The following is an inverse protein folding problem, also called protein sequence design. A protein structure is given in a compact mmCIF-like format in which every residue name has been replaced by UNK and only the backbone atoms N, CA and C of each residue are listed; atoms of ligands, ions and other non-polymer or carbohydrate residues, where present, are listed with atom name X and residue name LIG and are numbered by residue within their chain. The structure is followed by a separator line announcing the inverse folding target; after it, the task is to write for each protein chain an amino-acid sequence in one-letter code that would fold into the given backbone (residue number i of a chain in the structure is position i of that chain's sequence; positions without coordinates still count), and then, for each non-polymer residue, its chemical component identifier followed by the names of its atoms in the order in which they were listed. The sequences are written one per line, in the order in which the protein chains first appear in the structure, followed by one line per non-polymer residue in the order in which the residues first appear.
data_IF_657799036371
#
_entry.id   IF_657799036371
#
_cell.length_a   1.000
_cell.length_b   1.000
_cell.length_c   1.000
_cell.angle_alpha   90.00
_cell.angle_beta   90.00
_cell.angle_gamma   90.00
#
_symmetry.space_group_name_H-M   'P 1'
#
loop_
_entity.id
_entity.type
_entity.pdbx_description
1 polymer ?
#
# COMPACT_ATOMS: atom_id res chain seq x y z
N UNK A 1 4.00 -5.07 20.64
CA UNK A 1 5.25 -5.59 21.29
C UNK A 1 6.13 -4.80 21.81
N UNK A 2 7.01 -4.83 22.35
CA UNK A 2 8.00 -4.26 22.61
C UNK A 2 9.45 -4.69 22.69
N UNK A 3 10.49 -4.17 21.74
CA UNK A 3 11.47 -4.93 21.85
C UNK A 3 12.58 -3.32 22.34
N UNK A 4 13.16 -3.26 23.04
CA UNK A 4 13.88 -2.08 23.96
C UNK A 4 13.37 -0.83 23.98
N UNK A 5 13.42 0.37 22.73
CA UNK A 5 12.91 1.43 22.84
C UNK A 5 11.98 1.24 21.87
N UNK A 6 11.75 -0.30 20.87
CA UNK A 6 10.67 0.03 19.85
C UNK A 6 9.46 -0.69 20.58
N UNK A 7 8.17 -0.09 20.01
CA UNK A 7 7.36 -0.49 19.70
C UNK A 7 6.65 -0.71 18.58
N UNK A 8 6.41 -2.17 18.29
CA UNK A 8 6.08 -2.72 17.51
C UNK A 8 4.56 -2.96 17.37
N UNK A 9 3.70 -2.22 16.22
CA UNK A 9 2.13 -3.16 15.99
C UNK A 9 1.92 -3.47 14.42
N UNK A 10 1.46 -4.78 15.07
CA UNK A 10 1.44 -5.76 13.53
C UNK A 10 -0.07 -5.35 13.25
N UNK A 11 -0.36 -4.88 12.51
CA UNK A 11 -2.00 -5.03 11.59
C UNK A 11 -1.74 -6.34 10.69
N UNK A 12 -3.07 -6.69 10.24
CA UNK A 12 -3.71 -7.57 9.85
C UNK A 12 -3.97 -7.04 8.39
N UNK A 13 -3.48 -5.24 8.11
CA UNK A 13 -3.85 -4.93 6.79
C UNK A 13 -3.42 -6.00 5.21
N UNK A 14 -4.32 -6.84 5.34
CA UNK A 14 -4.25 -8.42 3.98
C UNK A 14 -5.37 -8.21 3.24
N UNK A 15 -5.57 -8.22 1.99
CA UNK A 15 -6.73 -8.97 1.01
C UNK A 15 -6.52 -9.81 0.33
N UNK A 16 -7.50 -10.53 -0.10
CA UNK A 16 -6.78 -11.58 -1.59
C UNK A 16 -6.42 -10.66 -2.72
N UNK A 17 -5.42 -11.42 -3.40
CA UNK A 17 -5.15 -10.88 -4.34
C UNK A 17 -5.93 -11.78 -5.84
N UNK A 18 -6.12 -10.64 -6.59
CA UNK A 18 -7.02 -10.99 -7.48
C UNK A 18 -6.50 -10.36 -9.11
N UNK A 19 -6.70 -10.73 -10.02
CA UNK A 19 -6.15 -10.43 -11.30
C UNK A 19 -7.06 -8.97 -11.89
N UNK A 20 -5.99 -8.16 -12.10
CA UNK A 20 -6.67 -6.82 -12.40
C UNK A 20 -7.42 -6.64 -14.03
N UNK A 21 -7.52 -7.82 -14.30
CA UNK A 21 -7.91 -8.39 -15.95
C UNK A 21 -9.48 -7.60 -15.53
N UNK A 22 -9.70 -7.14 -16.86
CA UNK A 22 -11.77 -7.03 -16.76
C UNK A 22 -11.89 -7.60 -17.63
N UNK A 23 -11.46 -8.68 -18.76
CA UNK A 23 -11.95 -9.67 -19.53
C UNK A 23 -12.77 -10.53 -19.17
N UNK A 24 -13.62 -10.70 -20.26
CA UNK A 24 -14.87 -11.37 -19.89
C UNK A 24 -14.83 -13.19 -19.40
N UNK A 25 -13.92 -13.65 -19.14
CA UNK A 25 -13.57 -14.65 -18.10
C UNK A 25 -12.43 -14.65 -17.13
N UNK A 26 -12.48 -13.57 -16.93
CA UNK A 26 -11.35 -13.52 -15.43
C UNK A 26 -12.76 -13.38 -14.47
N UNK A 27 -12.64 -13.95 -13.51
CA UNK A 27 -12.68 -13.79 -12.08
C UNK A 27 -11.62 -13.20 -11.37
N UNK A 28 -12.07 -11.95 -11.08
CA UNK A 28 -11.18 -10.65 -11.06
C UNK A 28 -11.17 -9.59 -9.90
N UNK A 29 -10.69 -9.10 -9.59
CA UNK A 29 -11.14 -8.06 -8.82
C UNK A 29 -12.25 -6.82 -8.91
N UNK A 30 -12.42 -6.78 -10.10
CA UNK A 30 -13.18 -5.96 -10.56
C UNK A 30 -14.70 -6.80 -10.80
N UNK A 31 -14.69 -7.60 -11.06
CA UNK A 31 -15.91 -8.70 -11.66
C UNK A 31 -15.56 -10.26 -11.70
N UNK A 32 -17.09 -10.81 -11.99
CA UNK A 32 -17.04 -12.14 -12.14
C UNK A 32 -16.72 -12.60 -14.03
N UNK A 33 -16.72 -13.85 -13.96
CA UNK A 33 -16.44 -14.07 -15.39
C UNK A 33 -17.78 -14.56 -15.66
N UNK A 34 -18.44 -14.35 -17.03
CA UNK A 34 -19.78 -14.39 -17.39
C UNK A 34 -20.18 -15.45 -17.43
N UNK A 35 -19.33 -16.46 -17.39
CA UNK A 35 -19.69 -17.93 -17.57
C UNK A 35 -20.11 -18.23 -16.16
N UNK A 36 -19.81 -17.85 -15.08
CA UNK A 36 -19.94 -18.66 -13.53
C UNK A 36 -21.30 -17.23 -12.85
N UNK A 37 -21.99 -16.61 -13.83
CA UNK A 37 -22.78 -15.71 -12.91
C UNK A 37 -24.27 -16.47 -12.79
N UNK A 38 -24.83 -17.39 -12.52
CA UNK A 38 -25.65 -18.07 -12.32
C UNK A 38 -24.72 -18.96 -11.16
N UNK A 39 -23.57 -19.64 -10.52
CA UNK A 39 -23.32 -20.01 -9.99
C UNK A 39 -22.07 -18.99 -8.62
N UNK A 40 -22.97 -18.56 -7.47
CA UNK A 40 -22.44 -17.86 -6.84
C UNK A 40 -21.22 -18.78 -5.85
N UNK A 41 -21.37 -20.18 -6.18
CA UNK A 41 -20.64 -21.14 -5.22
C UNK A 41 -18.88 -20.96 -5.33
N UNK A 42 -19.13 -20.41 -6.79
CA UNK A 42 -17.90 -20.12 -7.86
C UNK A 42 -17.11 -18.80 -7.74
N UNK A 43 -17.90 -17.44 -7.26
CA UNK A 43 -17.16 -16.64 -7.61
C UNK A 43 -16.09 -16.50 -6.66
N UNK A 44 -15.56 -15.19 -7.26
CA UNK A 44 -14.32 -14.08 -6.91
C UNK A 44 -14.64 -13.54 -5.48
N UNK A 45 -15.54 -12.80 -5.70
CA UNK A 45 -16.41 -11.90 -4.33
C UNK A 45 -15.05 -10.41 -4.35
N UNK A 46 -14.59 -10.26 -5.53
CA UNK A 46 -13.83 -9.05 -5.48
C UNK A 46 -12.48 -9.64 -4.72
N UNK A 47 -12.00 -8.33 -4.25
CA UNK A 47 -10.84 -7.83 -3.62
C UNK A 47 -11.01 -7.79 -1.80
N UNK A 48 -11.86 -8.88 -1.35
CA UNK A 48 -11.96 -8.65 -0.04
C UNK A 48 -10.86 -9.25 0.95
N UNK A 49 -11.00 -8.35 2.40
CA UNK A 49 -10.12 -8.56 3.53
C UNK A 49 -10.19 -9.73 3.93
N UNK A 50 -9.31 -10.04 4.42
CA UNK A 50 -9.31 -11.54 5.30
C UNK A 50 -10.03 -10.84 6.93
N UNK A 51 -9.11 -9.72 7.45
CA UNK A 51 -9.37 -8.79 9.11
C UNK A 51 -9.65 -7.87 8.50
N UNK A 52 -10.92 -7.60 8.82
CA UNK A 52 -10.87 -6.15 9.00
C UNK A 52 -10.60 -5.09 10.26
N UNK A 53 -10.42 -3.94 10.00
CA UNK A 53 -9.60 -2.93 10.62
C UNK A 53 -10.51 -1.56 10.33
N UNK A 54 -11.45 -1.64 9.95
CA UNK A 54 -12.66 -0.81 9.82
C UNK A 54 -13.20 -0.28 11.14
N UNK A 55 -13.98 0.91 11.78
CA UNK A 55 -14.19 1.42 12.93
C UNK A 55 -15.12 0.68 13.15
N UNK A 56 -14.99 -0.05 14.83
CA UNK A 56 -16.30 -1.38 14.93
C UNK A 56 -15.56 -2.55 15.38
N UNK A 57 -14.23 -2.61 14.15
CA UNK A 57 -13.98 -4.51 14.29
C UNK A 57 -13.28 -4.71 15.56
N UNK A 58 -12.91 -6.16 15.43
CA UNK A 58 -12.12 -6.64 17.06
C UNK A 58 -10.32 -5.85 16.46
N UNK A 59 -10.02 -6.04 15.51
CA UNK A 59 -9.04 -5.18 15.23
C UNK A 59 -8.67 -3.76 15.79
N UNK A 60 -9.62 -2.99 15.36
CA UNK A 60 -9.43 -1.88 14.77
C UNK A 60 -9.86 -1.17 17.01
N UNK A 61 -11.08 -1.94 17.28
CA UNK A 61 -10.86 -1.72 18.76
C UNK A 61 -9.55 -2.31 20.03
N UNK A 62 -8.60 -3.57 19.23
CA UNK A 62 -7.75 -4.10 19.92
C UNK A 62 -6.38 -3.12 19.35
N UNK A 63 -6.55 -2.42 18.87
CA UNK A 63 -5.86 -1.19 18.15
C UNK A 63 -6.00 -0.03 18.92
N UNK A 64 -6.81 0.46 19.04
CA UNK A 64 -6.89 1.65 20.48
C UNK A 64 -6.96 0.98 22.00
N UNK A 65 -7.29 0.02 22.01
CA UNK A 65 -6.47 -0.70 23.68
C UNK A 65 -5.12 -0.76 23.92
N UNK A 66 -4.72 -1.11 22.07
CA UNK A 66 -2.74 -1.02 22.40
C UNK A 66 -1.98 0.52 22.73
N UNK A 67 -2.75 0.89 21.92
CA UNK A 67 -2.39 2.92 21.74
C UNK A 67 -2.66 3.09 23.53
N UNK A 68 -3.22 2.85 24.02
CA UNK A 68 -4.03 3.32 25.41
C UNK A 68 -2.83 2.73 26.09
N UNK A 69 -2.28 1.60 25.88
CA UNK A 69 -1.16 0.96 26.74
C UNK A 69 -0.09 1.60 27.48
N UNK A 70 0.18 1.82 28.50
CA UNK A 70 2.03 1.90 29.38
C UNK A 70 3.16 1.93 28.04
N UNK A 71 3.17 0.46 28.22
CA UNK A 71 4.27 0.18 27.25
C UNK A 71 4.28 0.49 25.76
N UNK A 72 2.91 1.03 25.14
CA UNK A 72 2.97 1.90 23.80
C UNK A 72 3.51 2.84 24.21
N UNK A 73 2.75 3.77 25.12
CA UNK A 73 2.91 5.61 25.38
C UNK A 73 4.59 5.67 26.24
N UNK A 74 5.28 4.85 26.18
CA UNK A 74 6.20 4.90 26.99
C UNK A 74 7.51 4.93 25.82
N UNK A 75 7.32 4.25 24.82
CA UNK A 75 7.96 3.48 24.02
C UNK A 75 9.01 4.43 23.37
N UNK A 76 9.77 4.78 22.86
CA UNK A 76 10.01 6.15 22.40
C UNK A 76 10.14 6.16 20.83
N UNK A 77 9.99 4.52 20.56
CA UNK A 77 9.88 4.51 18.55
C UNK A 77 8.86 4.00 18.77
N UNK A 78 7.91 4.03 17.96
CA UNK A 78 6.62 3.19 17.98
C UNK A 78 6.22 3.34 16.08
N UNK A 79 6.31 1.88 15.77
CA UNK A 79 6.42 1.33 14.46
C UNK A 79 5.33 0.41 14.67
N UNK A 80 4.31 0.76 13.15
CA UNK A 80 3.35 -0.13 12.53
C UNK A 80 3.69 -0.44 11.29
N UNK A 81 3.10 -2.14 11.27
CA UNK A 81 3.69 -2.78 10.28
C UNK A 81 2.08 -3.47 9.33
N UNK A 82 2.02 -3.14 7.66
CA UNK A 82 1.03 -3.77 7.23
C UNK A 82 1.71 -4.42 6.35
N UNK A 83 1.04 -5.67 5.50
CA UNK A 83 1.27 -5.65 4.32
C UNK A 83 0.62 -4.70 3.32
N UNK A 84 -0.54 -4.71 3.17
CA UNK A 84 -0.83 -4.18 1.80
C UNK A 84 -0.68 -2.44 1.87
N UNK A 85 -0.42 -1.66 1.03
CA UNK A 85 -0.08 -0.27 1.14
C UNK A 85 -1.47 0.40 0.82
N UNK A 86 -2.03 1.43 1.84
CA UNK A 86 -2.97 2.34 1.00
C UNK A 86 -2.82 3.45 0.21
N UNK A 87 -0.96 3.88 0.95
CA UNK A 87 -0.58 4.81 0.28
C UNK A 87 0.33 4.45 -0.90
N UNK A 88 0.14 4.91 -1.95
CA UNK A 88 1.20 4.27 -3.32
C UNK A 88 1.61 4.91 -4.43
N UNK A 89 1.95 4.71 -5.02
CA UNK A 89 2.00 5.41 -6.43
C UNK A 89 1.61 4.65 -7.51
N UNK A 90 0.53 5.43 -8.34
CA UNK A 90 -1.16 5.10 -8.61
C UNK A 90 -0.88 3.47 -8.47
N UNK A 91 -1.28 2.51 -9.14
CA UNK A 91 -1.91 1.41 -9.02
C UNK A 91 -1.06 0.27 -7.97
N UNK A 92 -0.57 0.70 -7.75
CA UNK A 92 0.32 -0.17 -6.08
C UNK A 92 -0.83 -0.12 -5.45
N UNK A 93 -1.39 0.87 -4.87
CA UNK A 93 -2.41 0.79 -3.60
C UNK A 93 -3.70 0.86 -4.00
N UNK A 94 -4.01 0.62 -5.48
CA UNK A 94 -5.56 0.51 -6.09
C UNK A 94 -6.28 -1.13 -6.40
N UNK A 95 -6.84 -1.57 -5.52
CA UNK A 95 -8.07 -0.62 -5.26
C UNK A 95 -7.93 0.02 -3.96
N UNK A 96 -8.83 1.04 -3.84
CA UNK A 96 -8.81 1.25 -2.34
C UNK A 96 -8.98 -0.18 -1.08
N UNK A 97 -8.19 0.36 0.00
CA UNK A 97 -8.19 -0.48 0.82
C UNK A 97 -9.45 -0.52 1.41
N UNK A 98 -10.71 -1.28 0.75
CA UNK A 98 -12.07 -1.03 1.30
C UNK A 98 -12.67 -2.58 0.80
N UNK A 99 -13.80 -2.66 1.84
CA UNK A 99 -14.83 -3.93 1.13
C UNK A 99 -15.18 -3.56 -0.05
N UNK A 100 -15.71 -5.04 -0.64
CA UNK A 100 -15.89 -4.95 -2.29
C UNK A 100 -17.57 -4.77 -2.38
N UNK A 101 -18.17 -3.59 -3.24
CA UNK A 101 -19.43 -3.18 -3.65
C UNK A 101 -19.60 -3.65 -4.34
N UNK A 102 -20.44 -4.83 -4.21
CA UNK A 102 -21.06 -5.78 -5.25
C UNK A 102 -22.31 -5.24 -6.42
N UNK A 103 -22.11 -4.91 -7.31
CA UNK A 103 -23.15 -4.52 -8.39
C UNK A 103 -23.33 -5.61 -9.31
N UNK A 104 -25.17 -5.68 -9.23
CA UNK A 104 -25.42 -6.83 -10.37
C UNK A 104 -25.99 -5.69 -11.66
N UNK A 105 -25.06 -6.34 -12.80
CA UNK A 105 -25.66 -5.80 -13.85
C UNK A 105 -26.58 -6.43 -14.67
N UNK A 106 -28.30 -5.85 -15.07
CA UNK A 106 -29.02 -6.34 -15.51
C UNK A 106 -29.58 -5.79 -17.34
N UNK A 107 -29.84 -6.73 -18.28
CA UNK A 107 -30.48 -6.11 -19.54
C UNK A 107 -31.85 -5.48 -19.97
N UNK A 108 -32.16 -5.39 -20.57
CA UNK A 108 -33.42 -4.25 -20.67
C UNK A 108 -34.81 -5.72 -20.13
N UNK A 109 -34.20 -7.28 -20.09
CA UNK A 109 -34.67 -8.44 -19.90
C UNK A 109 -34.63 -8.77 -18.75
N UNK A 110 -34.27 -8.14 -17.84
CA UNK A 110 -33.95 -8.60 -16.16
C UNK A 110 -33.00 -9.75 -16.30
N UNK A 111 -32.55 -10.37 -17.51
CA UNK A 111 -31.61 -10.92 -16.95
C UNK A 111 -30.00 -10.84 -16.39
N UNK A 112 -29.42 -11.21 -15.54
CA UNK A 112 -28.22 -10.71 -14.86
C UNK A 112 -27.01 -11.02 -16.33
N UNK A 113 -26.41 -9.86 -16.39
CA UNK A 113 -25.13 -10.01 -17.54
C UNK A 113 -23.87 -9.64 -16.92
N UNK A 114 -24.06 -9.16 -16.25
CA UNK A 114 -22.65 -9.00 -14.58
C UNK A 114 -22.95 -8.79 -12.98
N UNK A 115 -21.33 -9.33 -12.75
CA UNK A 115 -21.46 -8.78 -11.99
C UNK A 115 -20.04 -8.36 -11.75
N UNK A 116 -19.87 -6.86 -10.81
CA UNK A 116 -19.10 -6.33 -11.23
C UNK A 116 -18.99 -5.45 -9.29
N UNK A 117 -17.48 -5.06 -9.25
CA UNK A 117 -16.74 -4.68 -7.34
C UNK A 117 -16.60 -3.55 -7.88
N UNK A 118 -17.17 -2.50 -6.71
CA UNK A 118 -16.29 -1.02 -6.88
C UNK A 118 -15.76 -0.90 -5.43
N UNK A 119 -14.88 -0.40 -5.52
CA UNK A 119 -14.07 0.20 -4.46
C UNK A 119 -13.57 1.47 -4.16
N UNK A 120 -15.00 2.64 -3.62
CA UNK A 120 -15.00 3.73 -3.30
C UNK A 120 -13.95 4.12 -2.75
N UNK A 121 -13.17 5.43 -2.94
CA UNK A 121 -11.71 5.86 -2.51
C UNK A 121 -11.76 6.39 -0.99
N UNK A 122 -13.08 7.33 -0.82
CA UNK A 122 -14.12 7.16 0.20
C UNK A 122 -14.07 6.54 1.57
N UNK A 123 -13.97 5.25 0.53
CA UNK A 123 -14.28 4.16 1.93
C UNK A 123 -13.01 3.27 2.31
N UNK A 124 -11.97 4.10 1.99
CA UNK A 124 -10.24 3.02 2.32
C UNK A 124 -10.44 3.57 3.47
N UNK A 125 -10.69 1.66 4.28
CA UNK A 125 -10.64 1.68 5.53
C UNK A 125 -9.09 2.26 6.71
N UNK A 126 -7.67 2.08 5.69
CA UNK A 126 -7.02 2.31 6.32
C UNK A 126 -6.43 3.99 6.58
N UNK A 127 -7.09 4.82 5.62
CA UNK A 127 -6.17 6.33 5.79
C UNK A 127 -8.27 6.67 6.72
N UNK A 128 -8.91 6.29 6.61
CA UNK A 128 -10.23 6.63 7.54
C UNK A 128 -10.08 6.32 8.99
N UNK A 129 -9.82 4.83 8.95
CA UNK A 129 -10.05 4.33 10.49
C UNK A 129 -8.85 4.20 11.04
N UNK A 130 -8.09 3.89 10.89
CA UNK A 130 -6.38 3.39 10.93
C UNK A 130 -5.50 4.59 11.17
N UNK A 131 -5.34 5.09 10.17
CA UNK A 131 -4.42 5.97 9.95
C UNK A 131 -4.19 7.31 10.87
N UNK A 132 -5.53 7.81 11.17
CA UNK A 132 -5.56 9.14 12.02
C UNK A 132 -5.33 8.23 13.66
N UNK A 133 -5.59 7.06 14.14
CA UNK A 133 -5.63 6.68 15.39
C UNK A 133 -3.82 6.44 15.60
N UNK A 134 -3.34 5.83 14.68
CA UNK A 134 -1.64 5.83 14.23
C UNK A 134 -0.78 7.09 14.30
N UNK A 135 -1.57 7.67 13.82
CA UNK A 135 -1.31 9.40 13.45
C UNK A 135 -1.32 10.31 14.97
N UNK A 136 -2.35 10.27 15.53
CA UNK A 136 -2.69 11.20 16.76
C UNK A 136 -2.27 10.49 18.35
N UNK A 137 -1.48 9.15 18.16
CA UNK A 137 -0.92 8.29 19.14
C UNK A 137 0.41 8.42 18.71
N UNK A 138 1.17 9.41 18.33
CA UNK A 138 2.73 9.74 17.68
C UNK A 138 3.03 8.23 17.14
N UNK A 139 2.58 7.61 16.36
CA UNK A 139 3.28 6.59 15.86
C UNK A 139 4.40 7.18 14.85
N UNK A 140 5.30 6.62 14.46
CA UNK A 140 6.51 7.72 13.42
C UNK A 140 6.77 6.73 12.00
N UNK A 141 6.09 5.22 12.23
CA UNK A 141 6.29 5.08 10.66
C UNK A 141 5.87 4.03 10.84
N UNK A 142 4.72 3.81 9.56
CA UNK A 142 3.96 2.82 9.04
C UNK A 142 5.01 2.48 8.14
N UNK A 143 5.18 0.59 7.96
CA UNK A 143 5.75 0.24 6.70
C UNK A 143 5.08 -0.69 6.47
N UNK A 144 5.04 -0.90 5.04
CA UNK A 144 4.49 -1.66 4.07
C UNK A 144 5.35 -2.45 3.13
N UNK A 145 4.16 -3.70 2.13
CA UNK A 145 5.17 -4.11 1.32
C UNK A 145 4.19 -4.38 0.10
N UNK A 146 3.78 -5.57 -0.52
CA UNK A 146 3.29 -5.82 -1.40
C UNK A 146 3.74 -5.40 -2.85
N UNK A 147 4.26 -4.42 -3.15
CA UNK A 147 4.31 -3.67 -4.53
C UNK A 147 5.75 -3.95 -5.04
N UNK A 148 6.46 -4.43 -4.01
CA UNK A 148 7.91 -4.96 -3.91
C UNK A 148 8.62 -3.56 -4.56
N UNK A 149 8.42 -2.36 -3.94
CA UNK A 149 9.10 -1.39 -4.55
C UNK A 149 9.82 -0.86 -3.15
N UNK A 150 10.43 0.62 -3.40
CA UNK A 150 10.45 1.50 -2.56
C UNK A 150 10.25 2.67 -2.80
N UNK A 151 9.67 3.63 -1.43
CA UNK A 151 9.03 4.77 -1.37
C UNK A 151 8.39 5.18 -0.70
N UNK A 152 8.58 6.33 -0.54
CA UNK A 152 8.54 6.87 1.36
C UNK A 152 7.31 8.21 0.97
N UNK A 153 6.42 8.35 1.80
CA UNK A 153 5.19 9.34 2.11
C UNK A 153 5.49 9.83 3.37
N UNK A 154 5.15 11.10 3.88
CA UNK A 154 4.82 11.93 5.18
C UNK A 154 3.81 12.39 5.11
N UNK A 155 2.92 11.83 6.04
CA UNK A 155 1.28 12.48 6.30
C UNK A 155 1.69 14.25 6.96
N UNK A 156 0.60 14.63 7.04
CA UNK A 156 0.53 15.86 7.27
C UNK A 156 1.07 16.25 9.15
N UNK A 157 1.15 15.21 9.78
CA UNK A 157 1.12 14.95 11.06
C UNK A 157 3.08 14.70 11.47
N UNK A 158 3.47 14.40 10.18
CA UNK A 158 4.81 14.23 10.30
C UNK A 158 5.10 12.26 9.76
N UNK A 159 4.28 11.76 10.45
CA UNK A 159 4.56 10.06 10.39
C UNK A 159 4.69 9.64 9.27
N UNK A 160 6.27 9.04 9.27
CA UNK A 160 6.66 8.04 7.54
C UNK A 160 5.36 6.96 7.04
N UNK A 161 5.55 7.52 5.98
CA UNK A 161 4.86 6.09 5.08
C UNK A 161 5.92 4.97 4.56
N UNK A 162 6.37 4.07 4.61
CA UNK A 162 7.81 3.76 3.96
C UNK A 162 7.13 2.23 3.01
N UNK A 163 7.28 2.40 1.71
CA UNK A 163 6.82 0.92 1.79
C UNK A 163 8.52 0.68 0.79
N UNK A 164 9.11 -0.86 1.51
CA UNK A 164 10.52 -1.12 1.07
C UNK A 164 10.87 -2.99 0.44
N UNK A 165 10.07 -3.34 -0.08
CA UNK A 165 9.86 -4.83 -0.56
C UNK A 165 10.50 -5.16 -1.98
N UNK A 166 10.90 -4.35 -2.40
CA UNK A 166 11.97 -4.45 -3.89
C UNK A 166 13.10 -5.44 -3.96
N UNK A 167 12.52 -6.11 -3.73
CA UNK A 167 13.48 -7.65 -3.75
C UNK A 167 13.39 -9.09 -4.96
N UNK A 168 13.97 -8.62 -6.17
CA UNK A 168 14.49 -9.30 -7.13
C UNK A 168 13.07 -9.36 -8.09
N UNK A 169 11.83 -8.42 -8.01
CA UNK A 169 10.96 -7.91 -8.76
C UNK A 169 10.24 -7.11 -8.54
N UNK A 170 9.73 -6.34 -9.38
CA UNK A 170 9.13 -5.01 -8.96
C UNK A 170 7.19 -5.12 -9.38
N UNK A 171 6.70 -4.31 -9.28
CA UNK A 171 5.01 -3.44 -9.71
C UNK A 171 5.25 -2.12 -10.23
N UNK A 172 6.28 -1.76 -10.06
CA UNK A 172 6.34 -0.41 -10.98
C UNK A 172 6.51 0.57 -10.08
N UNK A 173 7.07 1.91 -10.66
CA UNK A 173 6.59 2.92 -10.23
C UNK A 173 5.63 3.99 -10.80
N UNK A 174 4.67 4.11 -10.95
CA UNK A 174 3.94 5.23 -11.45
C UNK A 174 3.42 6.37 -10.99
N UNK A 175 4.52 7.47 -11.41
CA UNK A 175 4.64 8.76 -11.13
C UNK A 175 3.91 9.63 -12.49
N UNK A 176 2.87 10.56 -12.07
CA UNK A 176 3.08 11.38 -13.10
C UNK A 176 4.41 12.21 -14.20
N UNK A 177 4.26 12.28 -15.28
CA UNK A 177 5.14 12.58 -16.34
C UNK A 177 6.20 11.60 -16.65
N UNK A 178 6.43 10.18 -15.59
CA UNK A 178 6.81 9.28 -15.99
C UNK A 178 6.06 7.54 -16.37
N UNK A 179 4.99 7.26 -15.56
CA UNK A 179 4.30 6.01 -16.35
C UNK A 179 3.31 5.73 -15.52
N UNK A 180 2.24 5.32 -16.54
CA UNK A 180 0.98 5.56 -15.99
C UNK A 180 0.78 4.09 -15.68
N UNK A 181 -0.12 3.09 -14.60
CA UNK A 181 -0.43 1.64 -14.84
C UNK A 181 -1.63 1.68 -15.22
N UNK A 182 -1.83 0.65 -16.35
CA UNK A 182 -2.77 0.10 -17.11
C UNK A 182 -4.18 -0.54 -16.71
N UNK A 183 -3.89 -0.93 -15.30
CA UNK A 183 -4.43 -1.70 -14.52
C UNK A 183 -5.41 -1.51 -13.55
N UNK A 184 -6.36 -0.07 -13.85
CA UNK A 184 -7.09 0.74 -12.79
C UNK A 184 -8.77 0.13 -13.42
N UNK A 185 -9.66 0.05 -13.14
CA UNK A 185 -10.88 -0.32 -13.46
C UNK A 185 -11.48 0.82 -14.58
N UNK A 186 -12.18 0.77 -15.39
CA UNK A 186 -12.11 1.46 -16.25
C UNK A 186 -13.25 1.01 -17.47
N UNK A 187 -13.90 1.81 -18.26
CA UNK A 187 -15.25 1.89 -18.77
C UNK A 187 -16.32 2.53 -18.13
N UNK A 188 -17.46 3.12 -18.50
CA UNK A 188 -18.73 3.98 -18.13
C UNK A 188 -19.27 3.60 -16.76
N UNK A 189 -18.69 2.00 -16.10
CA UNK A 189 -19.65 1.83 -15.06
C UNK A 189 -18.50 2.00 -13.42
N UNK A 190 -17.60 2.02 -14.17
CA UNK A 190 -16.56 2.87 -13.08
C UNK A 190 -16.73 4.18 -12.84
N UNK A 191 -16.16 4.68 -11.36
CA UNK A 191 -15.77 6.16 -11.29
C UNK A 191 -13.98 6.50 -11.28
N UNK A 192 -13.73 6.39 -12.37
CA UNK A 192 -12.22 6.70 -12.60
C UNK A 192 -11.22 7.18 -11.62
N UNK A 193 -12.04 8.33 -10.46
CA UNK A 193 -11.36 8.68 -9.67
C UNK A 193 -11.33 7.95 -8.40
N UNK A 194 -11.72 6.78 -8.01
CA UNK A 194 -10.65 5.59 -7.40
C UNK A 194 -10.09 4.73 -7.75
N UNK A 195 -10.17 4.99 -8.69
CA UNK A 195 -8.76 3.88 -9.46
C UNK A 195 -7.50 4.83 -9.76
N UNK A 196 -6.78 5.84 -8.94
CA UNK A 196 -5.93 5.97 -9.58
C UNK A 196 -4.25 5.60 -10.43
N UNK A 197 -4.20 5.93 -11.53
CA UNK A 197 -3.13 5.38 -12.83
C UNK A 197 -2.11 5.36 -12.30
N UNK A 198 -1.61 6.87 -11.51
CA UNK A 198 -0.28 7.44 -11.20
C UNK A 198 -0.76 8.38 -9.96
N UNK A 199 0.61 8.47 -8.83
CA UNK A 199 0.68 9.19 -8.36
C UNK A 199 -0.29 8.68 -6.50
N UNK A 200 -0.56 8.95 -5.45
CA UNK A 200 -1.01 8.70 -4.15
C UNK A 200 -2.63 8.82 -4.36
N UNK A 201 -3.62 7.83 -4.54
CA UNK A 201 -4.51 8.01 -4.61
C UNK A 201 -5.32 8.91 -3.48
N UNK A 202 -4.93 9.04 -2.65
CA UNK A 202 -5.00 10.07 -1.67
C UNK A 202 -4.32 11.62 -1.52
N UNK A 203 -3.16 11.86 -2.29
CA UNK A 203 -3.01 12.69 -2.81
C UNK A 203 -1.56 13.30 -2.47
N UNK A 204 -0.58 12.44 -1.32
CA UNK A 204 0.02 12.12 -0.84
C UNK A 204 1.01 12.54 -2.01
N UNK A 205 2.38 13.38 -1.24
CA UNK A 205 3.49 13.73 -2.40
C UNK A 205 4.87 12.74 -1.91
N UNK A 206 5.04 11.53 -2.97
CA UNK A 206 6.45 10.82 -2.63
C UNK A 206 7.82 11.53 -1.88
N UNK A 207 8.35 11.47 -1.30
CA UNK A 207 9.64 11.82 -0.73
C UNK A 207 11.01 11.40 -1.61
N UNK A 208 11.89 12.20 -1.73
CA UNK A 208 12.99 12.29 -2.61
C UNK A 208 13.96 11.81 -1.89
N UNK A 209 14.60 10.19 -2.07
CA UNK A 209 16.08 10.33 -1.14
C UNK A 209 16.91 11.24 -1.12
N UNK A 210 17.48 11.35 0.33
CA UNK A 210 18.21 12.03 0.85
C UNK A 210 19.57 12.43 0.25
N UNK A 211 20.25 10.99 0.11
CA UNK A 211 21.60 10.93 -0.38
C UNK A 211 21.79 10.41 -1.90
N UNK A 212 20.92 10.06 -2.46
CA UNK A 212 21.01 9.88 -4.05
C UNK A 212 19.86 9.53 -4.52
N UNK A 213 19.20 9.70 -5.70
CA UNK A 213 17.81 8.52 -6.54
C UNK A 213 18.65 7.38 -6.70
N UNK A 214 18.42 6.27 -6.89
CA UNK A 214 18.66 5.05 -7.34
C UNK A 214 18.51 4.67 -8.84
N UNK A 215 16.99 5.39 -8.98
CA UNK A 215 16.46 5.54 -10.54
C UNK A 215 16.22 6.92 -10.86
N UNK A 216 16.20 6.99 -12.25
CA UNK A 216 16.11 8.02 -12.45
C UNK A 216 14.91 7.67 -13.81
N UNK A 217 14.59 8.59 -14.51
CA UNK A 217 13.49 8.61 -15.90
C UNK A 217 14.19 8.65 -17.35
N UNK A 218 13.86 8.14 -18.06
CA UNK A 218 14.22 8.43 -19.68
C UNK A 218 15.33 9.54 -19.70
N UNK A 219 15.15 10.89 -19.29
CA UNK A 219 15.29 12.13 -19.48
C UNK A 219 16.46 12.22 -18.35
N UNK A 220 16.83 11.37 -17.67
CA UNK A 220 17.77 11.21 -16.37
C UNK A 220 17.43 12.00 -15.20
N UNK A 221 16.37 12.46 -14.90
CA UNK A 221 15.89 12.94 -13.86
C UNK A 221 15.52 11.78 -12.74
N UNK A 222 15.90 12.60 -11.31
CA UNK A 222 15.89 10.99 -10.17
C UNK A 222 14.01 10.94 -9.95
N UNK A 223 14.07 9.65 -9.37
CA UNK A 223 12.49 9.59 -9.61
C UNK A 223 12.78 9.17 -8.29
N UNK A 224 11.68 9.42 -7.03
CA UNK A 224 11.32 9.07 -5.57
C UNK A 224 11.37 8.01 -5.49
N UNK A 225 11.55 6.63 -6.29
CA UNK A 225 11.00 5.11 -5.86
C UNK A 225 12.23 4.56 -6.68
N UNK A 226 12.30 3.20 -6.02
CA UNK A 226 13.34 1.78 -6.30
C UNK A 226 12.30 0.33 -6.57
N UNK A 227 12.19 0.68 -7.93
CA UNK A 227 11.22 -0.15 -8.83
C UNK A 227 11.64 -1.10 -9.73
N UNK A 228 13.08 -1.80 -9.59
CA UNK A 228 13.92 -2.68 -9.89
C UNK A 228 13.86 -4.09 -10.29
N UNK A 229 14.41 -4.94 -11.22
CA UNK A 229 15.22 -6.24 -11.20
C UNK A 229 15.63 -6.54 -10.54
N UNK A 230 16.84 -5.53 -10.93
CA UNK A 230 18.38 -5.86 -11.52
C UNK A 230 18.98 -5.48 -9.82
N UNK A 231 18.31 -4.22 -9.24
CA UNK A 231 18.44 -3.59 -7.73
C UNK A 231 17.28 -4.50 -6.68
N UNK A 232 18.28 -4.32 -5.41
CA UNK A 232 17.58 -4.83 -3.79
C UNK A 232 17.28 -3.83 -3.33
N UNK A 233 16.42 -3.61 -2.65
CA UNK A 233 16.54 -2.13 -1.16
C UNK A 233 16.01 -2.89 -0.47
N UNK A 234 17.11 -2.50 0.93
CA UNK A 234 16.35 -3.06 2.08
C UNK A 234 16.37 -1.55 3.16
N UNK A 235 15.78 -1.75 4.18
CA UNK A 235 16.07 -0.21 4.65
C UNK A 235 16.35 -1.23 6.61
N UNK A 236 17.14 -0.10 7.07
CA UNK A 236 17.47 -0.50 8.77
C UNK A 236 16.93 0.78 9.94
N UNK A 237 16.18 -0.06 10.29
CA UNK A 237 15.95 0.98 11.71
C UNK A 237 17.08 1.10 12.72
N UNK A 238 17.80 2.20 13.00
CA UNK A 238 18.50 2.01 13.90
C UNK A 238 18.07 3.08 14.98
N UNK A 239 18.31 3.07 16.22
CA UNK A 239 17.95 3.21 17.40
C UNK A 239 19.26 3.50 18.66
N UNK A 240 19.03 4.52 18.80
CA UNK A 240 20.67 4.56 20.18
C UNK A 240 20.30 6.01 20.89
N UNK A 241 20.75 6.61 21.87
CA UNK A 241 20.85 8.16 22.69
C UNK A 241 21.04 8.86 21.80
N UNK A 242 20.91 9.00 20.85
CA UNK A 242 20.86 10.06 19.88
C UNK A 242 19.29 10.40 18.82
N UNK A 243 18.43 9.13 19.33
CA UNK A 243 17.24 9.29 18.37
C UNK A 243 16.89 7.94 18.01
N UNK A 244 16.23 8.25 16.66
CA UNK A 244 16.30 6.67 15.83
C UNK A 244 16.47 7.45 14.44
N UNK A 245 15.98 6.38 13.58
CA UNK A 245 16.58 7.09 12.36
C UNK A 245 15.86 5.79 11.32
N UNK A 246 15.72 5.66 9.61
CA UNK A 246 15.54 4.87 8.84
C UNK A 246 16.58 5.23 8.10
N UNK A 247 17.30 4.01 7.48
CA UNK A 247 18.61 4.09 6.61
C UNK A 247 18.06 3.28 5.38
N UNK A 248 17.68 3.50 4.60
CA UNK A 248 17.47 2.49 3.15
C UNK A 248 19.11 2.79 2.28
N UNK A 249 19.07 1.43 1.85
CA UNK A 249 20.00 1.06 1.30
C UNK A 249 20.03 -0.09 -0.29
N UNK A 250 20.59 0.15 -0.72
CA UNK A 250 20.24 0.02 -2.48
C UNK A 250 21.76 -1.05 -2.77
N UNK A 251 21.60 -2.26 -3.56
CA UNK A 251 22.82 -2.63 -4.17
C UNK A 251 22.03 -3.32 -5.49
N UNK A 252 22.87 -3.94 -6.96
CA UNK A 252 22.61 -4.50 -7.85
C UNK A 252 23.10 -6.10 -7.58
N UNK A 253 21.83 -6.89 -7.30
CA UNK A 253 21.68 -8.05 -7.39
C UNK A 253 22.28 -8.93 -8.27
N UNK A 254 22.78 -8.36 -9.90
CA UNK A 254 23.34 -8.85 -10.80
C UNK A 254 24.62 -9.10 -10.84
N UNK A 255 25.40 -8.40 -9.94
CA UNK A 255 26.68 -8.67 -9.64
C UNK A 255 27.20 -9.09 -8.73
N UNK A 256 27.90 -10.00 -8.16
CA UNK A 256 28.33 -10.47 -6.51
C UNK A 256 29.60 -9.33 -6.27
N UNK A 257 29.40 -9.57 -4.99
CA UNK A 257 29.68 -8.34 -4.10
C UNK A 257 29.46 -6.93 -4.85
N UNK A 258 28.35 -6.89 -4.62
CA UNK A 258 28.15 -5.24 -5.59
C UNK A 258 27.90 -4.29 -4.06
N UNK A 259 28.41 -3.06 -4.20
CA UNK A 259 28.41 -2.41 -3.46
C UNK A 259 26.95 -1.93 -2.78
N UNK A 260 27.03 -1.90 -1.61
CA UNK A 260 25.79 -1.98 -0.73
C UNK A 260 25.44 -0.26 -0.36
N UNK A 261 24.98 0.31 -1.01
CA UNK A 261 24.98 2.15 -0.99
C UNK A 261 23.73 2.73 -0.14
N UNK A 262 23.68 3.28 0.99
CA UNK A 262 22.67 4.54 1.31
C UNK A 262 22.77 5.19 0.51
N UNK A 263 20.83 5.30 0.33
CA UNK A 263 20.53 6.53 -0.91
C UNK A 263 19.28 7.06 -0.20
N UNK A 264 18.90 7.14 1.01
CA UNK A 264 18.07 7.80 1.85
C UNK A 264 18.77 7.82 3.35
N UNK A 265 17.78 8.47 4.26
CA UNK A 265 17.70 8.48 5.61
C UNK A 265 17.00 9.54 6.11
N UNK A 266 16.29 9.01 6.86
CA UNK A 266 15.33 10.41 7.72
C UNK A 266 15.16 9.40 9.16
N UNK A 267 15.04 10.44 9.76
CA UNK A 267 14.70 10.61 11.65
C UNK A 267 13.30 10.00 11.77
N UNK A 268 13.32 9.51 13.41
CA UNK A 268 11.95 9.32 13.72
C UNK A 268 11.84 10.31 14.84
N UNK A 269 10.52 10.91 15.00
CA UNK A 269 11.10 12.13 16.36
C UNK A 269 9.75 11.48 17.04
#
# INVERSE_FOLDING_TARGET
MRFGDVFLIGLHGTRIWRSPSQAEGTRGKYREAATDLNTPDIWGWGEFIFEDMAAGSEQHDWLISVLESDAFKSAPVKVALMHHPAHGMGDNSVPAFAHPEQILDYDDDGRLVGIRYDYPLEKDIFVNDVEPLLSEAGVQLVHTGHSHVWYRFVNPEGMNILETSNVGNNYGCYIEGHKARGNGASGFDYDSADYAVTGDPHGYQPVMPTEFSPMSNADGQPLPCVASNEMTAFSILETGPQGASVNPYVFDATIPDSEVRMFDRFALN
#
